data_IF_670411401184
#
_entry.id   IF_670411401184
#
_cell.length_a   1.000
_cell.length_b   1.000
_cell.length_c   1.000
_cell.angle_alpha   90.00
_cell.angle_beta   90.00
_cell.angle_gamma   90.00
#
_symmetry.space_group_name_H-M   'P 1'
#
loop_
_entity.id
_entity.type
_entity.pdbx_description
1 polymer ?
#
# COMPACT_ATOMS: atom_id res chain seq x y z
N UNK A 1 39.55 26.54 -19.60
CA UNK A 1 39.14 27.12 -17.95
C UNK A 1 37.66 27.88 -18.42
N UNK A 2 36.95 27.79 -17.40
CA UNK A 2 35.72 28.09 -17.95
C UNK A 2 35.33 29.24 -16.49
N UNK A 3 34.43 30.29 -16.80
CA UNK A 3 33.97 31.32 -16.32
C UNK A 3 32.46 30.81 -15.44
N UNK A 4 32.33 31.70 -14.59
CA UNK A 4 30.76 31.43 -13.97
C UNK A 4 30.43 32.67 -14.84
N UNK A 5 28.93 32.45 -15.69
CA UNK A 5 28.06 33.42 -16.91
C UNK A 5 27.95 34.50 -16.04
N UNK A 6 27.45 34.45 -14.85
CA UNK A 6 27.38 35.42 -13.68
C UNK A 6 28.15 35.59 -13.00
N UNK A 7 29.64 35.37 -12.73
CA UNK A 7 30.40 35.84 -11.80
C UNK A 7 31.57 35.23 -12.07
N UNK A 8 32.76 36.53 -12.13
CA UNK A 8 34.03 36.28 -12.63
C UNK A 8 35.04 35.41 -11.64
N UNK A 9 34.53 34.37 -11.45
CA UNK A 9 34.51 33.20 -10.65
C UNK A 9 35.88 32.06 -11.78
N UNK A 10 36.70 31.51 -11.98
CA UNK A 10 37.71 30.97 -12.77
C UNK A 10 37.89 29.23 -12.39
N UNK A 11 37.26 28.58 -12.47
CA UNK A 11 37.27 26.95 -12.49
C UNK A 11 38.31 26.44 -13.67
N UNK A 12 39.14 25.56 -12.87
CA UNK A 12 39.44 24.29 -14.39
C UNK A 12 38.04 23.65 -14.46
N UNK A 13 38.80 23.50 -15.89
CA UNK A 13 37.03 22.64 -16.67
C UNK A 13 36.72 21.03 -15.82
N UNK A 14 37.92 20.33 -15.62
CA UNK A 14 37.67 19.12 -14.91
C UNK A 14 37.12 19.37 -12.96
N UNK A 15 37.30 20.82 -12.45
CA UNK A 15 36.91 20.85 -11.02
C UNK A 15 35.41 21.39 -11.38
N UNK A 16 34.76 22.31 -12.19
CA UNK A 16 33.43 22.32 -12.68
C UNK A 16 32.68 21.34 -12.52
N UNK A 17 33.32 20.33 -13.74
CA UNK A 17 32.35 19.56 -14.45
C UNK A 17 32.26 18.32 -13.18
N UNK A 18 33.14 17.77 -12.20
CA UNK A 18 32.82 17.44 -10.72
C UNK A 18 32.28 17.84 -9.91
N UNK A 19 32.20 19.10 -9.47
CA UNK A 19 31.26 19.79 -9.09
C UNK A 19 29.84 19.78 -9.19
N UNK A 20 29.72 19.99 -10.43
CA UNK A 20 28.26 19.37 -11.55
C UNK A 20 27.76 18.29 -10.89
N UNK A 21 28.76 17.23 -11.49
CA UNK A 21 28.02 15.95 -11.32
C UNK A 21 28.19 15.71 -9.69
N UNK A 22 28.85 15.84 -9.18
CA UNK A 22 28.77 15.21 -7.27
C UNK A 22 27.19 16.37 -7.20
N UNK A 23 27.12 17.47 -7.80
CA UNK A 23 25.30 18.18 -7.07
C UNK A 23 24.70 17.34 -7.36
N UNK A 24 24.41 17.62 -8.92
CA UNK A 24 23.19 16.79 -9.30
C UNK A 24 22.67 15.16 -9.77
N UNK A 25 24.06 14.26 -8.86
CA UNK A 25 23.67 13.04 -8.22
C UNK A 25 23.10 13.49 -6.33
N UNK A 26 23.18 14.82 -6.00
CA UNK A 26 22.93 14.67 -4.66
C UNK A 26 21.58 15.00 -4.99
N UNK A 27 21.07 16.03 -5.82
CA UNK A 27 19.71 16.72 -5.83
C UNK A 27 19.73 16.80 -6.98
N UNK A 28 18.91 15.97 -7.69
CA UNK A 28 17.96 16.28 -9.06
C UNK A 28 17.04 17.06 -9.04
N UNK A 29 16.46 17.75 -8.01
CA UNK A 29 15.40 18.58 -8.32
C UNK A 29 15.43 20.06 -8.48
N UNK A 30 16.90 20.75 -8.10
CA UNK A 30 17.61 21.54 -8.08
C UNK A 30 18.36 21.91 -9.58
N UNK A 31 17.33 22.45 -10.48
CA UNK A 31 18.48 22.76 -11.58
C UNK A 31 19.43 24.16 -11.57
N UNK A 32 19.11 24.79 -10.33
CA UNK A 32 19.64 26.09 -10.31
C UNK A 32 20.61 25.94 -9.27
N UNK A 33 21.74 25.60 -10.04
CA UNK A 33 22.94 25.04 -9.09
C UNK A 33 24.01 26.47 -8.93
N UNK A 34 24.21 26.59 -7.73
CA UNK A 34 24.68 28.39 -7.38
C UNK A 34 26.29 27.65 -7.22
N UNK A 35 26.89 28.71 -7.74
CA UNK A 35 28.12 28.99 -7.76
C UNK A 35 29.32 28.32 -6.31
N UNK A 36 30.45 27.67 -6.84
CA UNK A 36 31.16 27.12 -5.72
C UNK A 36 31.75 27.86 -4.68
N UNK A 37 32.05 29.29 -5.23
CA UNK A 37 32.74 30.79 -4.05
C UNK A 37 31.85 30.29 -2.72
N UNK A 38 32.01 30.37 -1.38
CA UNK A 38 31.66 30.39 -0.50
C UNK A 38 30.63 31.52 -0.38
N UNK A 39 31.10 32.73 -1.05
CA UNK A 39 30.24 33.52 -1.00
C UNK A 39 29.46 34.53 -1.83
N UNK A 40 29.13 33.85 -3.13
CA UNK A 40 28.42 33.96 -3.98
C UNK A 40 27.43 33.44 -4.50
N UNK A 41 26.32 34.04 -4.24
CA UNK A 41 24.83 33.30 -4.84
C UNK A 41 24.59 33.48 -6.08
N UNK A 42 25.75 33.42 -7.11
CA UNK A 42 25.10 33.70 -8.52
C UNK A 42 24.88 32.29 -8.87
N UNK A 43 23.79 31.73 -9.51
CA UNK A 43 23.41 30.95 -10.84
C UNK A 43 24.32 30.37 -11.77
N UNK A 44 25.01 29.21 -11.53
CA UNK A 44 26.08 28.91 -13.17
C UNK A 44 24.79 28.26 -14.21
N UNK A 45 25.40 28.88 -15.26
CA UNK A 45 24.73 28.13 -16.23
C UNK A 45 25.56 27.31 -16.77
N UNK A 46 24.86 25.73 -16.40
CA UNK A 46 25.22 24.78 -16.89
C UNK A 46 25.22 24.22 -18.33
N UNK A 47 24.61 25.08 -19.00
CA UNK A 47 24.14 24.19 -20.30
C UNK A 47 25.67 24.66 -21.17
N UNK A 48 26.25 26.11 -20.83
CA UNK A 48 27.86 26.52 -21.14
C UNK A 48 28.50 25.98 -21.07
N UNK A 49 29.07 24.68 -19.54
CA UNK A 49 29.86 23.83 -18.98
C UNK A 49 29.93 23.16 -19.19
N UNK A 50 28.67 22.33 -19.66
CA UNK A 50 28.81 20.62 -19.72
C UNK A 50 28.40 20.17 -21.10
N UNK A 51 28.80 18.87 -21.55
CA UNK A 51 28.56 18.25 -22.90
C UNK A 51 26.78 17.90 -22.77
N UNK A 52 26.36 18.64 -23.76
CA UNK A 52 25.05 17.90 -24.34
C UNK A 52 24.47 16.48 -24.14
N UNK A 53 25.19 15.52 -23.97
CA UNK A 53 25.13 14.10 -23.62
C UNK A 53 24.89 14.07 -22.35
N UNK A 54 25.46 15.00 -21.70
CA UNK A 54 24.89 15.23 -19.64
C UNK A 54 24.10 15.70 -19.28
N UNK A 55 23.30 16.74 -20.19
CA UNK A 55 22.64 17.81 -20.08
C UNK A 55 20.71 17.05 -20.79
N UNK A 56 20.89 15.69 -21.38
CA UNK A 56 20.28 15.47 -21.79
C UNK A 56 19.67 14.30 -20.58
N UNK A 57 20.72 13.83 -20.36
CA UNK A 57 20.28 12.86 -19.10
C UNK A 57 19.81 13.12 -17.86
N UNK A 58 20.47 14.66 -17.39
CA UNK A 58 20.22 15.13 -16.50
C UNK A 58 18.54 15.95 -16.33
N UNK A 59 18.66 16.35 -17.90
CA UNK A 59 16.74 16.69 -17.90
C UNK A 59 15.46 15.76 -18.52
N UNK A 60 16.31 14.02 -18.63
CA UNK A 60 15.18 13.41 -19.01
C UNK A 60 14.93 11.97 -17.53
N UNK A 61 16.26 12.79 -16.53
CA UNK A 61 15.87 12.06 -14.92
C UNK A 61 14.87 12.69 -14.45
N UNK A 62 15.33 14.10 -14.75
CA UNK A 62 14.16 15.13 -13.81
C UNK A 62 12.87 15.55 -14.50
N UNK A 63 12.73 14.85 -15.82
CA UNK A 63 11.24 15.12 -16.72
C UNK A 63 10.98 13.45 -15.73
N UNK A 64 11.46 12.67 -15.49
CA UNK A 64 11.52 11.29 -15.28
C UNK A 64 10.56 11.25 -13.61
N UNK A 65 11.51 12.21 -12.72
CA UNK A 65 11.37 12.22 -11.24
C UNK A 65 10.06 13.29 -11.35
N UNK A 66 9.74 14.30 -12.27
CA UNK A 66 8.64 15.11 -12.08
C UNK A 66 7.08 14.11 -12.45
N UNK A 67 7.12 13.37 -13.61
CA UNK A 67 6.31 12.46 -14.29
C UNK A 67 6.25 11.11 -12.62
N UNK A 68 6.97 10.46 -12.36
CA UNK A 68 7.38 9.30 -10.93
C UNK A 68 6.12 10.17 -9.39
N UNK A 69 6.05 11.22 -9.36
CA UNK A 69 6.05 11.72 -7.56
C UNK A 69 4.18 11.01 -7.70
N UNK A 70 3.70 11.30 -8.56
CA UNK A 70 2.23 11.03 -8.16
C UNK A 70 1.81 9.08 -8.92
N UNK A 71 3.13 8.41 -8.56
CA UNK A 71 2.41 6.81 -9.49
C UNK A 71 2.06 6.49 -8.27
N UNK A 72 0.79 5.83 -8.06
CA UNK A 72 0.89 5.06 -6.55
C UNK A 72 1.17 3.67 -7.23
N UNK A 73 1.75 3.18 -6.36
CA UNK A 73 1.85 2.12 -6.57
C UNK A 73 0.85 0.79 -5.38
N UNK A 74 0.18 0.33 -6.51
CA UNK A 74 -0.78 -0.94 -6.02
C UNK A 74 -0.74 -2.53 -5.94
N UNK A 75 -1.00 -2.88 -5.48
CA UNK A 75 -0.92 -4.57 -5.57
C UNK A 75 -1.60 -5.05 -6.01
N UNK A 76 -1.76 -6.53 -6.65
CA UNK A 76 -2.52 -7.12 -7.37
C UNK A 76 -3.40 -7.74 -6.55
N UNK A 77 -4.88 -7.37 -6.31
CA UNK A 77 -5.53 -8.68 -5.34
C UNK A 77 -5.61 -9.89 -5.40
N UNK A 78 -4.99 -10.49 -7.16
CA UNK A 78 -5.63 -11.99 -6.89
C UNK A 78 -3.98 -12.73 -6.64
N UNK A 79 -4.16 -14.06 -5.74
CA UNK A 79 -3.58 -14.67 -4.62
C UNK A 79 -2.32 -15.04 -5.84
N UNK A 80 -2.27 -15.59 -7.06
CA UNK A 80 -2.01 -16.17 -8.35
C UNK A 80 -0.89 -15.05 -8.75
N UNK A 81 -1.20 -13.46 -8.63
CA UNK A 81 -0.65 -13.05 -9.04
C UNK A 81 0.74 -12.02 -8.23
N UNK A 82 -0.23 -11.60 -7.38
CA UNK A 82 0.05 -10.45 -6.08
C UNK A 82 1.46 -9.70 -6.38
N UNK A 83 1.34 -9.06 -7.37
CA UNK A 83 2.94 -8.69 -7.79
C UNK A 83 2.07 -6.85 -7.71
N UNK A 84 2.98 -6.02 -7.49
CA UNK A 84 2.86 -4.65 -7.08
C UNK A 84 2.69 -4.04 -8.65
N UNK A 85 2.18 -2.74 -9.16
CA UNK A 85 2.34 -2.57 -10.42
C UNK A 85 1.96 -0.73 -10.23
N UNK A 86 2.63 -0.12 -11.17
CA UNK A 86 2.27 1.11 -10.61
C UNK A 86 0.90 1.34 -11.76
N UNK A 87 0.06 2.54 -10.51
CA UNK A 87 -1.05 3.17 -11.04
C UNK A 87 -0.39 4.36 -11.67
N UNK A 88 -1.44 5.03 -12.52
CA UNK A 88 -1.43 5.91 -13.45
C UNK A 88 -2.64 7.15 -12.85
N UNK A 89 -3.16 6.50 -12.05
CA UNK A 89 -4.23 7.54 -10.84
C UNK A 89 -5.33 7.81 -11.84
N UNK A 90 -5.86 7.07 -12.87
CA UNK A 90 -7.01 7.26 -13.75
C UNK A 90 -8.20 7.32 -12.65
N UNK A 91 -8.93 8.69 -13.40
CA UNK A 91 -10.38 8.86 -12.63
C UNK A 91 -10.77 7.58 -12.18
N UNK A 92 -11.06 6.50 -13.29
CA UNK A 92 -12.03 5.34 -13.07
C UNK A 92 -11.78 4.61 -11.92
N UNK A 93 -11.72 3.46 -10.67
CA UNK A 93 -11.56 2.90 -10.03
C UNK A 93 -10.98 1.52 -10.78
N UNK A 94 -11.46 1.04 -11.93
CA UNK A 94 -11.12 -0.38 -12.62
C UNK A 94 -9.38 -0.33 -12.90
N UNK A 95 -9.17 -1.08 -12.83
CA UNK A 95 -7.67 -1.47 -13.39
C UNK A 95 -7.75 -2.67 -13.66
N UNK A 96 -6.43 -3.08 -14.97
CA UNK A 96 -5.83 -4.27 -15.18
C UNK A 96 -4.93 -4.63 -14.60
N UNK A 97 -4.10 -5.42 -14.08
CA UNK A 97 -3.24 -5.93 -13.79
C UNK A 97 -1.80 -5.97 -14.72
N UNK A 98 -1.17 -5.93 -15.42
CA UNK A 98 -0.37 -6.14 -16.54
C UNK A 98 0.29 -7.57 -16.81
N UNK A 99 0.30 -8.27 -15.39
CA UNK A 99 0.68 -9.45 -15.54
C UNK A 99 0.19 -10.60 -15.86
N UNK A 100 -1.05 -10.06 -15.23
CA UNK A 100 -2.54 -11.55 -14.99
C UNK A 100 -3.30 -11.07 -16.06
N UNK A 101 -3.38 -10.07 -16.22
CA UNK A 101 -4.44 -9.55 -17.24
C UNK A 101 -6.12 -9.31 -16.75
N UNK A 102 -6.03 -9.91 -15.07
CA UNK A 102 -6.83 -9.74 -14.78
C UNK A 102 -8.07 -8.12 -14.53
N UNK A 103 -8.67 -8.08 -14.20
CA UNK A 103 -9.56 -6.60 -13.91
C UNK A 103 -10.09 -6.76 -12.77
N UNK A 104 -9.71 -5.43 -11.61
CA UNK A 104 -10.23 -5.44 -10.17
C UNK A 104 -10.42 -3.63 -10.19
N UNK A 105 -11.68 -3.46 -9.39
CA UNK A 105 -11.75 -2.21 -8.55
C UNK A 105 -10.25 -2.03 -7.41
N UNK A 106 -9.90 -1.09 -7.34
CA UNK A 106 -8.46 -0.53 -6.75
C UNK A 106 -9.53 -0.79 -4.68
N UNK A 107 -10.78 0.01 -5.04
CA UNK A 107 -11.35 -0.20 -3.81
C UNK A 107 -11.50 -1.20 -2.77
N UNK A 108 -12.25 -1.95 -3.57
CA UNK A 108 -13.06 -3.20 -3.35
C UNK A 108 -11.96 -4.26 -3.74
N UNK A 109 -11.13 -4.34 -4.16
CA UNK A 109 -10.43 -5.88 -4.75
C UNK A 109 -10.89 -6.78 -5.51
N UNK A 110 -12.67 -6.61 -6.08
CA UNK A 110 -13.46 -7.59 -7.32
C UNK A 110 -13.52 -6.75 -7.54
N UNK A 111 -14.33 -7.02 -9.19
CA UNK A 111 -14.60 -6.57 -9.89
C UNK A 111 -16.14 -6.37 -9.98
N UNK A 112 -16.75 -5.47 -10.41
CA UNK A 112 -18.22 -4.70 -10.13
C UNK A 112 -18.61 -4.39 -11.53
N UNK A 113 -18.58 -4.64 -12.64
CA UNK A 113 -18.83 -4.14 -14.05
C UNK A 113 -20.48 -3.32 -14.25
N UNK A 114 -20.45 -2.17 -14.61
CA UNK A 114 -21.65 -1.32 -14.76
C UNK A 114 -22.36 -1.19 -13.57
N UNK A 115 -21.52 -1.05 -12.24
CA UNK A 115 -21.86 -0.33 -11.05
C UNK A 115 -20.72 0.39 -10.48
N UNK A 116 -21.15 1.53 -10.06
CA UNK A 116 -20.27 2.50 -9.33
C UNK A 116 -19.86 2.00 -7.82
N UNK A 117 -19.14 2.64 -7.68
CA UNK A 117 -17.99 2.18 -5.77
C UNK A 117 -19.74 1.85 -5.07
N UNK A 118 -20.36 2.98 -5.06
CA UNK A 118 -21.13 3.12 -3.86
C UNK A 118 -22.26 2.18 -3.94
N UNK A 119 -23.19 1.82 -5.50
CA UNK A 119 -23.62 1.21 -5.90
C UNK A 119 -23.00 -0.44 -5.27
N UNK A 120 -22.40 -0.86 -5.83
CA UNK A 120 -21.52 -2.26 -5.45
C UNK A 120 -21.84 -2.31 -3.90
N UNK A 121 -21.29 -1.47 -2.98
CA UNK A 121 -21.15 -1.42 -1.59
C UNK A 121 -22.56 -1.53 -1.10
N UNK A 122 -23.69 -0.83 -1.41
CA UNK A 122 -25.12 -0.65 -1.03
C UNK A 122 -25.54 -2.32 -1.16
N UNK A 123 -25.21 -3.19 -2.65
CA UNK A 123 -25.89 -4.05 -3.14
C UNK A 123 -25.65 -5.18 -2.01
N UNK A 124 -23.90 -5.50 -1.76
CA UNK A 124 -23.47 -5.97 -0.99
C UNK A 124 -24.11 -5.98 0.59
N UNK A 125 -24.30 -4.93 0.73
CA UNK A 125 -24.94 -4.53 2.19
C UNK A 125 -26.45 -5.36 2.30
N UNK A 126 -27.62 -4.73 1.30
CA UNK A 126 -28.56 -5.25 0.88
C UNK A 126 -28.97 -7.09 0.98
N UNK A 127 -27.62 -7.67 0.38
CA UNK A 127 -27.45 -9.17 0.51
C UNK A 127 -27.26 -9.68 1.49
N UNK A 128 -26.26 -8.92 2.48
CA UNK A 128 -25.93 -9.38 3.81
C UNK A 128 -26.96 -9.13 4.85
N UNK A 129 -28.02 -8.25 4.62
CA UNK A 129 -29.33 -8.01 5.35
C UNK A 129 -30.59 -9.28 5.46
N UNK A 130 -30.41 -9.87 4.08
CA UNK A 130 -31.31 -10.33 3.35
C UNK A 130 -31.13 -12.00 3.94
N UNK A 131 -29.62 -12.12 3.68
CA UNK A 131 -29.24 -13.21 4.24
C UNK A 131 -29.54 -13.44 5.71
N UNK A 132 -28.95 -12.75 6.62
CA UNK A 132 -29.12 -12.15 8.17
C UNK A 132 -30.58 -12.94 8.52
N UNK A 133 -31.95 -12.18 7.40
CA UNK A 133 -33.20 -12.31 7.29
C UNK A 133 -33.65 -13.96 7.60
N UNK A 134 -33.12 -15.26 6.68
CA UNK A 134 -33.31 -15.91 6.14
C UNK A 134 -32.55 -16.99 6.57
N UNK A 135 -31.40 -16.95 7.02
CA UNK A 135 -30.79 -17.58 8.11
C UNK A 135 -30.37 -17.76 9.81
N UNK A 136 -31.06 -16.07 10.18
CA UNK A 136 -30.85 -15.88 11.28
C UNK A 136 -32.11 -15.77 12.40
N UNK A 137 -33.26 -16.37 11.72
CA UNK A 137 -34.42 -16.93 12.34
C UNK A 137 -34.87 -17.86 12.88
N UNK A 138 -33.86 -18.86 13.69
CA UNK A 138 -33.90 -19.44 14.63
C UNK A 138 -33.53 -19.70 15.74
N UNK A 139 -34.47 -18.83 16.73
CA UNK A 139 -34.79 -19.19 17.97
C UNK A 139 -35.87 -18.64 18.21
N UNK A 140 -36.62 -18.72 19.25
CA UNK A 140 -36.87 -19.43 19.95
C UNK A 140 -38.15 -20.23 20.20
N UNK A 141 -38.51 -21.64 20.22
CA UNK A 141 -39.77 -22.42 20.41
C UNK A 141 -39.82 -23.76 20.98
N UNK A 142 -39.10 -24.16 21.95
CA UNK A 142 -39.16 -25.31 23.32
C UNK A 142 -38.89 -24.35 24.64
N UNK A 143 -39.77 -23.86 24.93
CA UNK A 143 -40.60 -23.64 26.35
C UNK A 143 -41.74 -24.05 26.56
N UNK A 144 -42.60 -24.92 26.34
CA UNK A 144 -43.67 -25.44 26.99
C UNK A 144 -43.73 -26.08 28.08
N UNK A 145 -44.02 -25.45 29.41
CA UNK A 145 -44.36 -26.00 30.71
C UNK A 145 -43.18 -27.17 31.79
N UNK A 146 -43.43 -26.14 32.61
CA UNK A 146 -43.38 -26.88 34.09
C UNK A 146 -43.69 -25.70 35.17
N UNK A 147 -44.62 -25.23 35.26
CA UNK A 147 -44.84 -24.21 36.36
C UNK A 147 -45.83 -25.02 37.33
N UNK A 148 -45.25 -25.84 38.33
CA UNK A 148 -45.47 -26.60 39.42
C UNK A 148 -44.51 -26.66 40.20
N UNK A 149 -44.58 -25.47 40.94
CA UNK A 149 -43.90 -25.89 42.80
C UNK A 149 -44.64 -26.62 43.81
N UNK A 150 -43.65 -27.73 44.81
CA UNK A 150 -44.04 -27.51 46.00
C UNK A 150 -43.20 -28.01 46.51
N UNK A 151 -43.17 -27.96 47.94
CA UNK A 151 -42.21 -27.92 48.66
C UNK A 151 -41.57 -29.52 49.33
N UNK A 152 -40.58 -29.18 49.89
CA UNK A 152 -40.15 -30.38 50.40
C UNK A 152 -38.25 -30.63 51.00
N UNK A 153 -38.22 -30.28 52.51
CA UNK A 153 -36.66 -30.09 52.72
C UNK A 153 -36.37 -31.83 52.91
N UNK A 154 -35.21 -31.85 53.49
CA UNK A 154 -34.42 -32.92 54.08
C UNK A 154 -32.97 -33.42 53.47
N UNK A 155 -32.36 -33.12 54.19
CA UNK A 155 -31.02 -33.35 54.74
C UNK A 155 -30.28 -35.24 54.29
N UNK A 156 -29.20 -35.22 53.95
CA UNK A 156 -28.47 -36.33 53.95
C UNK A 156 -26.91 -36.42 53.64
N UNK A 157 -26.13 -36.43 54.43
CA UNK A 157 -24.84 -36.96 54.02
C UNK A 157 -24.63 -38.40 53.40
N UNK A 158 -23.03 -38.85 52.98
CA UNK A 158 -22.90 -39.97 52.70
C UNK A 158 -21.34 -40.01 51.43
N UNK A 159 -20.29 -40.14 52.02
CA UNK A 159 -19.65 -40.42 51.53
C UNK A 159 -19.22 -41.70 50.71
N UNK A 160 -18.26 -41.89 49.73
CA UNK A 160 -18.59 -43.25 48.99
C UNK A 160 -17.01 -43.40 48.20
N UNK A 161 -15.85 -44.09 48.20
CA UNK A 161 -14.23 -43.57 48.02
C UNK A 161 -15.00 -45.04 46.80
N UNK A 162 -13.25 -44.90 46.06
CA UNK A 162 -13.35 -46.32 44.63
C UNK A 162 -12.86 -45.43 43.76
N UNK A 163 -11.40 -45.32 42.97
CA UNK A 163 -10.47 -46.24 42.40
C UNK A 163 -10.74 -46.80 41.45
N UNK A 164 -10.21 -46.86 39.93
CA UNK A 164 -8.64 -46.76 40.16
C UNK A 164 -8.92 -46.96 38.99
N UNK A 165 -7.29 -46.45 37.49
CA UNK A 165 -6.94 -47.08 36.41
C UNK A 165 -6.51 -45.74 35.59
N UNK A 166 -5.44 -45.69 35.70
CA UNK A 166 -4.19 -45.91 35.02
C UNK A 166 -4.23 -46.83 33.40
N UNK A 167 -3.84 -46.02 32.02
CA UNK A 167 -2.13 -45.30 31.54
C UNK A 167 -2.64 -45.10 30.34
N UNK A 168 -1.17 -44.27 30.35
CA UNK A 168 -0.25 -43.99 29.35
C UNK A 168 0.00 -44.60 28.16
N UNK A 169 -0.12 -43.42 27.03
CA UNK A 169 0.77 -43.75 26.44
C UNK A 169 0.92 -44.24 25.11
N UNK A 170 1.22 -43.95 23.60
CA UNK A 170 2.78 -43.26 23.04
C UNK A 170 2.51 -42.53 21.81
N UNK A 171 3.48 -41.70 22.08
CA UNK A 171 3.81 -40.62 20.92
C UNK A 171 3.84 -41.07 19.61
N UNK A 172 4.18 -40.55 18.24
CA UNK A 172 4.87 -40.56 17.42
C UNK A 172 5.68 -41.71 16.54
N UNK A 173 6.08 -40.72 15.32
CA UNK A 173 6.02 -39.78 14.70
C UNK A 173 5.49 -39.62 13.07
#
# INVERSE_FOLDING_TARGET
MMWGTSCNHRYCEECIQNYIGKKINKDIREVALKCPTSDCKEILDIDSIMPIDFLIQVRDVNRLTEVLPSSLVIDCPFMDCMRKHIDDQREYPIRACPKCWKLFCVNYKSLHFGMTCENYQFSRQLNLFHLQQQYGGYRDELEEEEEGGEEGEGKGEGEGEGEEGEEEEEETP
#
